data_IF_814009218702
#
_entry.id   IF_814009218702
#
_cell.length_a   1.000
_cell.length_b   1.000
_cell.length_c   1.000
_cell.angle_alpha   90.00
_cell.angle_beta   90.00
_cell.angle_gamma   90.00
#
_symmetry.space_group_name_H-M   'P 1'
#
loop_
_entity.id
_entity.type
_entity.pdbx_description
1 polymer ?
#
# COMPACT_ATOMS: atom_id res chain seq x y z
N UNK A 1 30.09 -68.86 -17.19
CA UNK A 1 30.83 -66.81 -17.24
C UNK A 1 29.42 -66.14 -17.26
N UNK A 2 29.22 -65.81 -16.31
CA UNK A 2 28.60 -65.14 -15.37
C UNK A 2 28.92 -63.50 -15.75
N UNK A 3 28.70 -62.58 -16.55
CA UNK A 3 29.51 -61.31 -16.97
C UNK A 3 27.92 -60.57 -16.56
N UNK A 4 29.14 -59.88 -15.07
CA UNK A 4 28.54 -59.10 -14.52
C UNK A 4 28.00 -57.56 -15.22
N UNK A 5 26.29 -57.46 -14.86
CA UNK A 5 25.72 -56.35 -15.68
C UNK A 5 26.28 -55.02 -15.86
N UNK A 6 26.85 -54.79 -14.30
CA UNK A 6 27.35 -53.48 -13.87
C UNK A 6 28.39 -52.85 -14.54
N UNK A 7 29.08 -53.32 -15.51
CA UNK A 7 30.40 -52.73 -15.92
C UNK A 7 30.17 -52.17 -17.30
N UNK A 8 28.62 -52.45 -18.46
CA UNK A 8 28.38 -51.68 -19.07
C UNK A 8 27.10 -50.30 -19.21
N UNK A 9 27.90 -49.47 -18.03
CA UNK A 9 27.25 -48.23 -17.59
C UNK A 9 28.65 -47.17 -17.38
N UNK A 10 29.62 -47.93 -17.42
CA UNK A 10 30.82 -47.26 -17.69
C UNK A 10 31.26 -46.45 -18.45
N UNK A 11 31.21 -47.55 -19.98
CA UNK A 11 31.54 -47.17 -21.17
C UNK A 11 30.97 -46.44 -22.04
N UNK A 12 29.49 -46.03 -21.20
CA UNK A 12 28.89 -45.04 -21.75
C UNK A 12 28.99 -43.60 -21.04
N UNK A 13 30.15 -43.33 -20.76
CA UNK A 13 29.76 -42.08 -20.01
C UNK A 13 30.79 -41.10 -21.41
N UNK A 14 29.96 -39.53 -21.04
CA UNK A 14 30.39 -38.92 -22.00
C UNK A 14 31.73 -38.25 -22.25
N UNK A 15 31.87 -38.38 -20.96
CA UNK A 15 33.51 -37.75 -20.83
C UNK A 15 34.42 -38.62 -20.98
N UNK A 16 34.05 -40.30 -21.04
CA UNK A 16 35.22 -41.10 -21.68
C UNK A 16 35.33 -41.08 -23.35
N UNK A 17 34.64 -40.37 -23.77
CA UNK A 17 34.51 -40.35 -25.39
C UNK A 17 36.03 -39.38 -25.34
N UNK A 18 37.23 -40.13 -25.93
CA UNK A 18 38.23 -40.01 -26.50
C UNK A 18 38.42 -38.76 -27.63
N UNK A 19 37.29 -38.71 -28.06
CA UNK A 19 37.09 -38.25 -29.08
C UNK A 19 36.78 -36.20 -28.26
N UNK A 20 36.53 -36.07 -27.14
CA UNK A 20 36.34 -34.95 -26.45
C UNK A 20 38.11 -34.81 -26.02
N UNK A 21 38.09 -33.18 -26.30
CA UNK A 21 39.52 -32.67 -25.60
C UNK A 21 39.77 -32.88 -24.23
N UNK A 22 40.88 -32.64 -24.09
CA UNK A 22 40.81 -32.67 -22.18
C UNK A 22 40.40 -30.89 -21.98
N UNK A 23 39.78 -31.57 -21.24
CA UNK A 23 38.92 -29.93 -20.25
C UNK A 23 40.28 -29.38 -19.48
N UNK A 24 40.34 -28.69 -19.71
CA UNK A 24 41.27 -27.70 -19.10
C UNK A 24 40.95 -27.36 -17.44
N UNK A 25 41.99 -27.21 -16.81
CA UNK A 25 41.30 -26.65 -15.07
C UNK A 25 40.98 -25.53 -15.32
N UNK A 26 40.84 -24.62 -16.14
CA UNK A 26 40.40 -23.08 -16.66
C UNK A 26 38.56 -23.08 -16.83
N UNK A 27 38.64 -24.36 -17.96
CA UNK A 27 36.92 -24.57 -18.26
C UNK A 27 36.52 -25.02 -16.80
N UNK A 28 36.77 -25.96 -16.07
CA UNK A 28 36.31 -25.98 -14.50
C UNK A 28 36.06 -24.87 -13.45
N UNK A 29 37.03 -24.07 -13.45
CA UNK A 29 37.29 -22.63 -12.89
C UNK A 29 35.98 -21.60 -13.44
N UNK A 30 35.44 -21.64 -14.77
CA UNK A 30 34.95 -20.18 -15.46
C UNK A 30 33.77 -21.74 -15.95
N UNK A 31 33.48 -22.62 -14.72
CA UNK A 31 32.16 -23.28 -14.89
C UNK A 31 31.42 -24.02 -16.75
N UNK A 32 32.56 -24.08 -17.33
CA UNK A 32 32.51 -24.57 -18.64
C UNK A 32 32.62 -25.72 -19.15
N UNK A 33 33.07 -26.27 -17.61
CA UNK A 33 33.37 -28.03 -17.31
C UNK A 33 32.53 -28.66 -18.14
N UNK A 34 32.32 -29.75 -18.91
CA UNK A 34 30.90 -30.86 -19.40
C UNK A 34 30.69 -31.91 -18.03
N UNK A 35 31.35 -31.89 -16.81
CA UNK A 35 31.18 -32.49 -15.65
C UNK A 35 29.91 -32.43 -15.44
N UNK A 36 28.98 -31.48 -15.78
CA UNK A 36 27.41 -31.37 -14.74
C UNK A 36 27.06 -32.05 -15.69
N UNK A 37 26.78 -32.45 -17.20
CA UNK A 37 26.28 -33.60 -17.87
C UNK A 37 26.68 -35.08 -17.72
N UNK A 38 27.50 -35.08 -16.65
CA UNK A 38 28.26 -36.53 -16.40
C UNK A 38 26.93 -37.53 -15.33
N UNK A 39 26.19 -38.46 -15.88
CA UNK A 39 25.46 -39.29 -14.82
C UNK A 39 26.45 -40.72 -14.22
N UNK A 40 27.56 -40.74 -14.77
CA UNK A 40 28.39 -41.38 -14.41
C UNK A 40 28.91 -41.87 -13.12
N UNK A 41 28.67 -40.69 -12.00
CA UNK A 41 29.31 -40.64 -10.80
C UNK A 41 30.62 -41.12 -10.41
N UNK A 42 31.27 -41.30 -11.51
CA UNK A 42 32.88 -41.41 -11.36
C UNK A 42 33.69 -40.75 -11.36
N UNK A 43 33.42 -39.42 -12.24
CA UNK A 43 34.36 -38.44 -12.38
C UNK A 43 33.96 -37.05 -11.58
N UNK A 44 34.82 -36.72 -10.46
CA UNK A 44 35.01 -36.08 -9.61
C UNK A 44 35.16 -34.54 -10.49
N UNK A 45 34.38 -33.37 -10.21
CA UNK A 45 34.42 -32.36 -10.85
C UNK A 45 35.20 -31.54 -10.02
N UNK A 46 36.52 -30.92 -10.26
CA UNK A 46 36.78 -30.24 -8.80
C UNK A 46 36.68 -28.66 -9.06
N UNK A 47 35.22 -28.62 -9.80
CA UNK A 47 34.33 -27.34 -9.75
C UNK A 47 34.14 -26.73 -8.02
N UNK A 48 35.19 -26.19 -7.65
CA UNK A 48 34.72 -25.33 -6.58
C UNK A 48 33.84 -24.45 -6.17
N UNK A 49 32.82 -24.73 -5.47
CA UNK A 49 31.38 -24.20 -5.37
C UNK A 49 32.08 -22.85 -5.06
N UNK A 50 31.84 -22.13 -5.61
CA UNK A 50 31.58 -20.34 -6.03
C UNK A 50 32.66 -20.17 -4.49
N UNK A 51 33.72 -19.98 -4.70
CA UNK A 51 34.64 -19.00 -3.59
C UNK A 51 35.24 -17.83 -4.78
N UNK A 52 33.96 -16.74 -4.80
CA UNK A 52 33.44 -15.35 -5.19
C UNK A 52 34.57 -15.05 -6.43
N UNK A 53 33.70 -14.55 -7.25
CA UNK A 53 34.24 -14.31 -8.61
C UNK A 53 35.65 -13.70 -9.17
N UNK A 54 35.86 -13.46 -7.91
CA UNK A 54 37.53 -12.35 -7.70
C UNK A 54 38.54 -12.86 -6.58
N UNK A 55 39.39 -13.53 -7.83
CA UNK A 55 40.70 -14.15 -6.75
C UNK A 55 40.62 -13.25 -5.73
N UNK A 56 40.71 -13.64 -4.73
CA UNK A 56 41.50 -12.32 -3.27
C UNK A 56 42.39 -11.93 -3.64
N UNK A 57 42.67 -10.60 -4.23
CA UNK A 57 44.12 -9.86 -4.46
C UNK A 57 44.84 -10.25 -3.51
N UNK A 58 46.35 -10.85 -3.75
CA UNK A 58 47.02 -10.97 -2.93
C UNK A 58 47.14 -9.67 -1.71
N UNK A 59 47.46 -8.78 -2.60
CA UNK A 59 47.53 -7.46 -1.96
C UNK A 59 46.51 -6.95 -1.17
N UNK A 60 46.68 -6.96 0.28
CA UNK A 60 45.80 -6.75 1.48
C UNK A 60 46.42 -5.37 1.62
N UNK A 61 45.94 -4.70 1.19
CA UNK A 61 45.40 -3.19 1.74
C UNK A 61 45.91 -2.79 3.27
N UNK A 62 46.62 -1.86 3.42
CA UNK A 62 46.73 -1.64 4.93
C UNK A 62 46.09 -1.41 5.96
N UNK A 63 45.05 -0.72 5.24
CA UNK A 63 43.08 -0.68 5.70
C UNK A 63 42.93 -1.83 6.05
N UNK A 64 42.97 -3.13 5.10
CA UNK A 64 42.14 -4.28 5.61
C UNK A 64 43.05 -5.03 6.35
N UNK A 65 44.17 -4.52 7.15
CA UNK A 65 44.47 -5.41 7.97
C UNK A 65 44.11 -4.87 9.49
N UNK A 66 43.84 -3.51 9.44
CA UNK A 66 43.88 -2.63 10.18
C UNK A 66 42.48 -2.74 11.07
N UNK A 67 41.73 -2.86 9.65
CA UNK A 67 40.33 -2.14 10.27
C UNK A 67 39.53 -3.71 10.37
N UNK A 68 39.37 -3.62 12.17
CA UNK A 68 38.67 -4.45 12.74
C UNK A 68 37.28 -3.96 13.07
N UNK A 69 36.04 -4.89 12.49
CA UNK A 69 34.76 -4.80 12.36
C UNK A 69 34.38 -4.49 13.90
N UNK A 70 34.33 -3.19 14.05
CA UNK A 70 33.78 -2.56 15.57
C UNK A 70 32.34 -3.07 15.72
N UNK A 71 31.91 -4.15 16.66
CA UNK A 71 30.58 -4.47 17.49
C UNK A 71 29.68 -3.42 17.57
N UNK A 72 29.15 -3.35 16.48
CA UNK A 72 28.13 -1.83 16.65
C UNK A 72 26.84 -2.32 17.76
N UNK A 73 27.30 -1.68 18.99
CA UNK A 73 26.13 -2.30 20.09
C UNK A 73 24.65 -1.89 19.40
N UNK A 74 23.62 -2.89 19.70
CA UNK A 74 22.44 -2.13 19.16
C UNK A 74 22.36 -1.10 20.23
N UNK A 75 21.50 -0.13 19.60
CA UNK A 75 21.06 0.92 20.05
C UNK A 75 19.77 0.63 21.16
N UNK A 76 20.34 0.65 22.13
CA UNK A 76 18.98 0.57 23.57
C UNK A 76 17.77 1.29 22.69
N UNK A 77 16.40 -0.18 21.84
CA UNK A 77 15.47 0.66 21.83
C UNK A 77 14.41 0.74 22.92
N UNK A 78 14.49 2.31 23.00
CA UNK A 78 13.15 2.68 24.15
C UNK A 78 11.95 2.16 23.74
N UNK A 79 11.31 1.06 23.93
CA UNK A 79 10.17 0.93 23.29
C UNK A 79 9.18 1.55 24.68
N UNK A 80 8.34 2.69 24.04
CA UNK A 80 7.27 3.93 24.24
C UNK A 80 6.20 2.18 24.98
N UNK A 81 6.26 2.75 26.43
CA UNK A 81 5.27 1.85 27.08
C UNK A 81 4.14 1.73 26.51
N UNK A 82 3.66 0.84 26.44
CA UNK A 82 1.44 0.75 25.83
C UNK A 82 0.93 1.78 26.40
N UNK A 83 0.48 2.53 25.73
CA UNK A 83 -0.75 3.64 26.56
C UNK A 83 -1.44 3.20 26.78
N UNK A 84 -1.76 3.33 28.17
CA UNK A 84 -3.14 2.54 28.33
C UNK A 84 -4.28 3.30 28.80
N UNK A 85 -5.09 2.69 27.97
CA UNK A 85 -6.52 3.44 27.73
C UNK A 85 -6.99 3.77 28.94
N UNK A 86 -7.75 5.15 29.64
CA UNK A 86 -8.57 5.89 30.70
C UNK A 86 -9.63 4.38 31.09
N UNK A 87 -9.35 4.63 32.35
CA UNK A 87 -10.37 3.93 33.28
C UNK A 87 -11.69 3.71 33.08
N UNK A 88 -11.52 5.74 32.95
CA UNK A 88 -13.16 6.15 32.85
C UNK A 88 -13.54 6.40 31.92
N UNK A 89 -14.78 5.98 31.74
CA UNK A 89 -15.65 6.05 30.27
C UNK A 89 -16.21 7.85 30.44
N UNK A 90 -16.10 8.32 29.64
CA UNK A 90 -16.42 9.80 29.37
C UNK A 90 -17.94 9.42 29.27
N UNK A 91 -18.48 10.15 30.42
CA UNK A 91 -20.36 10.11 30.07
C UNK A 91 -20.89 11.77 29.09
N UNK A 92 -21.28 10.87 28.42
CA UNK A 92 -21.60 11.38 26.60
C UNK A 92 -23.40 11.97 26.84
N UNK A 93 -23.77 11.96 28.12
CA UNK A 93 -25.05 12.39 28.50
C UNK A 93 -24.91 14.05 28.32
N UNK A 94 -25.46 14.23 27.26
CA UNK A 94 -26.08 16.11 27.19
C UNK A 94 -27.31 16.24 27.75
N UNK A 95 -27.35 17.00 28.53
CA UNK A 95 -28.68 17.93 29.32
C UNK A 95 -29.79 17.68 28.23
N UNK A 96 -29.36 18.51 26.88
CA UNK A 96 -30.62 18.12 25.81
C UNK A 96 -31.26 16.38 26.08
N UNK A 97 -30.23 15.60 26.30
CA UNK A 97 -30.93 13.82 25.94
C UNK A 97 -31.17 13.60 27.45
N UNK A 98 -31.45 14.70 28.28
CA UNK A 98 -31.69 14.01 30.19
C UNK A 98 -32.91 15.06 30.00
N UNK A 99 -33.16 16.30 29.49
CA UNK A 99 -34.49 16.92 29.81
C UNK A 99 -35.48 16.75 28.13
N UNK A 100 -34.94 16.34 26.95
CA UNK A 100 -36.07 15.92 26.49
C UNK A 100 -36.25 14.37 25.92
N UNK A 101 -37.10 13.93 26.89
CA UNK A 101 -37.81 13.04 27.00
C UNK A 101 -39.47 13.16 25.66
N UNK A 102 -39.61 12.30 25.54
CA UNK A 102 -40.47 12.04 24.35
C UNK A 102 -41.51 12.21 25.12
N UNK A 103 -42.94 13.35 24.76
CA UNK A 103 -43.67 13.23 25.94
C UNK A 103 -44.72 12.25 25.01
N UNK A 104 -45.80 11.86 25.79
CA UNK A 104 -46.81 11.07 25.28
C UNK A 104 -48.07 11.98 24.42
N UNK A 105 -47.84 11.72 23.18
CA UNK A 105 -49.20 12.75 22.52
C UNK A 105 -50.45 12.08 22.87
N UNK A 106 -51.26 12.22 23.92
CA UNK A 106 -52.89 11.67 23.41
C UNK A 106 -53.36 11.99 22.51
N UNK A 107 -53.91 11.23 21.21
CA UNK A 107 -53.98 11.82 20.46
C UNK A 107 -56.18 11.80 20.57
N UNK A 108 -56.38 12.47 20.42
CA UNK A 108 -57.76 12.69 20.91
C UNK A 108 -58.70 12.44 19.46
N UNK A 109 -59.55 11.77 19.09
CA UNK A 109 -59.93 11.38 17.46
C UNK A 109 -60.72 12.58 17.24
N UNK A 110 -60.02 13.24 16.28
CA UNK A 110 -60.66 14.13 15.50
C UNK A 110 -62.38 13.65 15.28
N UNK A 111 -63.46 14.22 15.59
CA UNK A 111 -64.72 13.95 15.00
C UNK A 111 -65.04 14.06 13.88
N UNK A 112 -65.00 13.21 12.91
CA UNK A 112 -65.42 13.23 11.70
C UNK A 112 -66.58 13.54 11.06
N UNK A 113 -66.59 14.67 10.49
CA UNK A 113 -67.64 15.65 10.00
C UNK A 113 -68.09 14.60 8.70
N UNK A 114 -68.83 13.62 8.64
CA UNK A 114 -69.54 13.11 7.33
C UNK A 114 -70.11 14.45 7.10
N UNK A 115 -69.46 14.49 5.70
CA UNK A 115 -70.23 15.00 4.63
C UNK A 115 -71.35 14.47 3.96
N UNK A 116 -72.68 15.37 4.00
CA UNK A 116 -74.20 14.75 3.36
C UNK A 116 -73.36 14.36 1.87
N UNK A 117 -73.68 13.32 1.64
CA UNK A 117 -73.08 12.55 -0.05
C UNK A 117 -74.72 13.20 -0.71
N UNK A 118 -74.57 13.90 -2.09
CA UNK A 118 -75.92 13.54 -2.71
C UNK A 118 -76.48 12.37 -3.13
N UNK A 119 -77.76 12.71 -3.19
CA UNK A 119 -78.25 11.47 -3.65
C UNK A 119 -78.76 10.59 -5.54
N UNK A 120 -78.19 11.61 -5.78
CA UNK A 120 -78.01 11.99 -7.40
C UNK A 120 -76.86 11.15 -7.70
N UNK A 121 -76.62 10.12 -8.53
CA UNK A 121 -75.24 9.37 -9.28
C UNK A 121 -75.68 9.96 -10.49
N UNK A 122 -74.70 10.57 -10.95
CA UNK A 122 -74.48 10.84 -12.35
C UNK A 122 -73.85 9.41 -12.90
N UNK A 123 -74.62 8.63 -13.84
CA UNK A 123 -74.44 7.50 -14.28
C UNK A 123 -73.83 7.73 -15.73
N UNK A 124 -73.27 9.23 -16.09
CA UNK A 124 -72.32 9.08 -17.63
C UNK A 124 -71.04 8.38 -17.28
N UNK A 125 -70.45 7.03 -17.86
CA UNK A 125 -69.43 7.17 -18.00
C UNK A 125 -69.11 7.67 -19.43
N UNK A 126 -67.94 8.04 -19.59
CA UNK A 126 -66.98 8.26 -20.83
C UNK A 126 -66.69 6.83 -22.01
N UNK A 127 -66.76 6.91 -22.68
CA UNK A 127 -66.43 5.64 -23.58
C UNK A 127 -64.61 4.79 -23.06
N UNK A 128 -64.25 6.55 -23.18
CA UNK A 128 -62.67 6.12 -22.93
C UNK A 128 -62.79 5.32 -20.97
N UNK A 129 -63.48 5.79 -20.24
CA UNK A 129 -63.36 5.26 -18.74
C UNK A 129 -63.90 3.96 -19.37
N UNK A 130 -65.02 3.09 -20.30
CA UNK A 130 -65.26 2.09 -20.28
C UNK A 130 -64.28 1.17 -20.83
N UNK A 131 -63.12 2.05 -21.83
CA UNK A 131 -62.04 1.29 -22.83
C UNK A 131 -61.10 0.79 -21.91
N UNK A 132 -60.50 1.65 -21.38
CA UNK A 132 -59.36 2.07 -20.11
C UNK A 132 -59.96 1.67 -18.68
N UNK A 133 -60.57 0.44 -18.15
CA UNK A 133 -60.76 -0.36 -17.22
C UNK A 133 -58.99 -0.21 -15.99
N UNK A 134 -58.55 0.43 -14.95
CA UNK A 134 -57.61 -0.39 -14.05
C UNK A 134 -57.95 -1.87 -14.11
N UNK A 135 -57.30 -2.91 -14.32
CA UNK A 135 -57.24 -3.82 -14.13
C UNK A 135 -56.95 -4.45 -12.95
N UNK A 136 -56.43 -3.50 -12.01
CA UNK A 136 -56.16 -3.64 -10.79
C UNK A 136 -54.49 -4.45 -10.52
N UNK A 137 -53.84 -4.88 -9.56
CA UNK A 137 -52.60 -5.58 -9.21
C UNK A 137 -53.40 -6.86 -9.35
N UNK A 138 -53.15 -7.29 -10.83
CA UNK A 138 -52.54 -9.02 -10.94
C UNK A 138 -52.55 -9.58 -9.97
N UNK A 139 -52.28 -10.53 -9.24
CA UNK A 139 -51.91 -11.13 -7.98
C UNK A 139 -50.75 -12.00 -9.07
N UNK A 140 -49.29 -11.54 -9.24
CA UNK A 140 -48.21 -12.12 -9.75
C UNK A 140 -48.01 -13.45 -8.77
N UNK A 141 -48.23 -15.01 -9.60
CA UNK A 141 -47.92 -16.29 -8.56
C UNK A 141 -46.55 -15.93 -8.68
N UNK A 142 -46.15 -15.64 -7.50
CA UNK A 142 -44.50 -15.65 -7.25
C UNK A 142 -44.33 -17.19 -7.20
N UNK A 143 -44.42 -17.96 -8.55
CA UNK A 143 -44.00 -19.03 -8.80
C UNK A 143 -41.76 -19.17 -8.13
N UNK A 144 -41.88 -19.62 -7.32
CA UNK A 144 -40.71 -19.51 -6.69
C UNK A 144 -39.62 -19.67 -8.26
N UNK A 145 -39.25 -18.74 -8.42
CA UNK A 145 -37.72 -19.04 -9.46
C UNK A 145 -36.96 -19.49 -9.67
N UNK A 146 -36.76 -20.77 -10.25
CA UNK A 146 -35.82 -21.66 -9.77
C UNK A 146 -34.54 -21.14 -10.11
N UNK A 147 -34.21 -21.18 -8.43
CA UNK A 147 -32.75 -20.62 -7.80
C UNK A 147 -31.96 -20.69 -8.90
N UNK A 148 -31.65 -19.48 -9.64
CA UNK A 148 -30.57 -19.50 -10.44
C UNK A 148 -29.13 -20.39 -9.68
N UNK A 149 -28.84 -21.37 -9.99
CA UNK A 149 -27.57 -22.04 -9.35
C UNK A 149 -26.49 -21.48 -9.62
N UNK A 150 -26.07 -20.51 -8.82
CA UNK A 150 -24.80 -19.46 -8.68
C UNK A 150 -23.72 -20.41 -8.96
N UNK A 151 -23.00 -21.20 -10.01
CA UNK A 151 -22.65 -21.88 -10.86
C UNK A 151 -21.30 -21.41 -10.06
N UNK A 152 -21.06 -22.00 -8.57
CA UNK A 152 -19.57 -21.24 -8.00
C UNK A 152 -18.86 -22.69 -9.27
N UNK A 153 -18.39 -22.16 -10.10
CA UNK A 153 -17.61 -22.77 -11.07
C UNK A 153 -16.08 -22.09 -10.60
N UNK A 154 -14.93 -22.44 -10.21
CA UNK A 154 -13.84 -22.11 -9.99
C UNK A 154 -13.13 -21.99 -11.48
N UNK A 155 -13.58 -21.29 -12.34
CA UNK A 155 -12.25 -20.93 -13.40
C UNK A 155 -11.78 -20.28 -13.30
N UNK A 156 -10.31 -20.88 -13.18
CA UNK A 156 -9.00 -20.32 -12.67
C UNK A 156 -8.55 -19.27 -14.23
N UNK A 157 -8.55 -17.96 -13.66
CA UNK A 157 -8.51 -17.03 -14.50
C UNK A 157 -7.10 -16.84 -15.10
N UNK A 158 -6.93 -17.89 -16.59
CA UNK A 158 -5.60 -17.46 -17.29
C UNK A 158 -5.82 -16.55 -18.13
N UNK A 159 -5.47 -15.63 -17.53
CA UNK A 159 -4.66 -13.95 -18.34
C UNK A 159 -3.29 -14.44 -18.54
N UNK A 160 -3.09 -15.06 -20.10
CA UNK A 160 -1.67 -14.56 -20.15
C UNK A 160 -1.84 -13.27 -20.62
N UNK A 161 -1.03 -12.44 -20.42
CA UNK A 161 -0.48 -11.09 -21.01
C UNK A 161 -0.36 -10.93 -22.26
N UNK A 162 -1.03 -10.31 -23.15
CA UNK A 162 -0.49 -9.89 -24.24
C UNK A 162 1.07 -9.45 -24.62
N UNK A 163 1.91 -8.89 -23.55
CA UNK A 163 3.29 -8.96 -23.25
C UNK A 163 3.81 -10.09 -23.23
N UNK A 164 3.55 -11.14 -22.08
CA UNK A 164 3.83 -11.93 -21.94
C UNK A 164 3.78 -12.83 -22.76
N UNK A 165 3.12 -13.04 -24.14
CA UNK A 165 3.13 -14.05 -25.25
C UNK A 165 4.05 -13.08 -25.95
N UNK A 166 4.42 -11.77 -26.32
CA UNK A 166 5.48 -11.54 -27.29
C UNK A 166 6.42 -11.11 -27.56
N UNK A 167 6.81 -11.14 -25.77
CA UNK A 167 8.08 -11.01 -24.71
C UNK A 167 8.81 -12.35 -24.68
N UNK A 168 8.95 -12.96 -25.68
CA UNK A 168 9.72 -14.77 -25.43
C UNK A 168 11.08 -14.18 -25.45
N UNK A 169 11.89 -14.73 -25.02
CA UNK A 169 13.38 -14.92 -24.76
C UNK A 169 13.93 -15.64 -26.28
N UNK A 170 14.08 -14.55 -27.19
CA UNK A 170 14.81 -14.56 -28.06
C UNK A 170 15.51 -15.47 -27.83
N UNK A 171 16.86 -16.55 -28.09
CA UNK A 171 17.60 -16.85 -28.20
C UNK A 171 18.64 -15.97 -29.13
N UNK A 172 19.68 -15.21 -28.95
CA UNK A 172 20.21 -14.32 -29.95
C UNK A 172 21.32 -15.62 -30.85
N UNK A 173 20.88 -15.44 -31.97
CA UNK A 173 21.99 -16.21 -32.55
C UNK A 173 23.65 -15.62 -32.50
N UNK A 174 24.40 -16.71 -32.06
CA UNK A 174 25.63 -15.71 -31.86
C UNK A 174 25.84 -15.11 -32.69
N UNK A 175 26.67 -13.85 -32.65
CA UNK A 175 27.23 -12.91 -33.62
C UNK A 175 28.67 -13.59 -34.40
N UNK A 176 28.20 -13.77 -35.91
CA UNK A 176 29.20 -14.38 -36.62
C UNK A 176 30.39 -13.28 -36.31
N UNK A 177 30.82 -14.30 -35.72
CA UNK A 177 32.38 -13.41 -35.34
C UNK A 177 33.41 -12.92 -36.77
N UNK A 178 33.26 -11.96 -37.49
CA UNK A 178 34.19 -11.58 -38.56
C UNK A 178 35.90 -11.83 -37.89
N UNK A 179 36.66 -12.62 -38.41
CA UNK A 179 37.44 -12.70 -37.55
C UNK A 179 38.52 -11.53 -38.66
N UNK A 180 39.21 -10.29 -38.32
CA UNK A 180 40.19 -9.21 -38.95
C UNK A 180 41.08 -10.16 -38.94
N UNK A 181 41.71 -10.66 -40.55
CA UNK A 181 42.44 -10.89 -40.81
C UNK A 181 44.09 -9.90 -40.28
N UNK A 182 44.94 -10.73 -39.79
CA UNK A 182 46.04 -10.25 -39.80
C UNK A 182 46.76 -9.28 -40.70
N UNK A 183 46.66 -8.01 -40.63
CA UNK A 183 47.23 -6.84 -41.09
C UNK A 183 47.83 -6.43 -40.41
N UNK A 184 50.11 -6.37 -40.61
CA UNK A 184 50.10 -5.46 -38.95
C UNK A 184 50.16 -4.14 -39.12
N UNK A 185 50.86 -3.92 -37.63
CA UNK A 185 50.89 -2.31 -37.56
C UNK A 185 50.07 -1.02 -37.47
N UNK A 186 50.73 -0.34 -36.80
CA UNK A 186 50.10 1.28 -36.65
C UNK A 186 49.06 1.28 -35.80
N UNK A 187 48.92 1.28 -34.81
CA UNK A 187 50.11 2.70 -34.09
C UNK A 187 50.26 2.58 -32.62
N UNK A 188 51.35 3.08 -32.04
CA UNK A 188 51.87 3.10 -30.33
C UNK A 188 51.36 4.58 -30.52
N UNK A 189 50.08 5.02 -29.66
CA UNK A 189 49.30 5.86 -29.22
C UNK A 189 49.99 6.37 -28.02
N UNK A 190 51.16 7.25 -27.55
CA UNK A 190 51.07 7.47 -26.19
C UNK A 190 50.58 7.65 -25.28
N UNK A 191 51.15 7.47 -24.45
CA UNK A 191 50.19 8.08 -22.67
C UNK A 191 49.65 9.05 -22.91
N UNK A 192 48.26 9.38 -22.90
CA UNK A 192 47.71 10.23 -22.02
C UNK A 192 47.17 10.02 -20.67
N UNK A 193 47.86 10.73 -19.67
CA UNK A 193 47.06 10.69 -18.33
C UNK A 193 45.78 11.24 -18.61
N UNK A 194 45.18 10.30 -19.02
CA UNK A 194 43.07 11.08 -18.76
C UNK A 194 42.80 10.20 -17.88
N UNK A 195 43.20 10.98 -16.75
CA UNK A 195 42.15 11.36 -15.39
C UNK A 195 40.47 10.51 -15.58
N UNK A 196 40.06 9.28 -15.43
CA UNK A 196 38.97 9.16 -15.77
C UNK A 196 38.31 9.82 -14.74
N UNK A 197 37.11 10.94 -15.60
CA UNK A 197 36.51 11.56 -14.30
C UNK A 197 35.55 11.30 -14.45
N UNK A 198 34.46 10.53 -13.64
CA UNK A 198 33.05 9.80 -13.10
C UNK A 198 32.36 11.02 -12.95
N UNK A 199 30.86 10.69 -13.77
CA UNK A 199 30.11 11.64 -14.12
C UNK A 199 29.86 12.15 -13.22
N UNK A 200 29.93 11.31 -11.77
CA UNK A 200 29.71 11.64 -10.43
C UNK A 200 30.43 13.27 -9.89
N UNK A 201 31.80 13.02 -10.76
CA UNK A 201 32.95 14.28 -10.28
C UNK A 201 32.06 15.54 -11.34
N UNK A 202 32.07 15.05 -12.58
CA UNK A 202 31.78 16.56 -13.19
C UNK A 202 30.17 17.33 -12.44
N UNK A 203 29.11 16.84 -12.23
CA UNK A 203 28.03 16.74 -11.67
C UNK A 203 27.97 17.40 -10.56
N UNK A 204 28.77 17.25 -9.71
CA UNK A 204 29.06 17.73 -8.11
C UNK A 204 30.06 18.62 -8.08
N UNK A 205 29.83 19.67 -8.33
CA UNK A 205 30.86 21.27 -8.18
C UNK A 205 30.07 21.51 -6.96
N UNK A 206 30.90 22.11 -6.10
CA UNK A 206 30.38 22.86 -5.16
C UNK A 206 29.95 24.35 -5.63
N UNK A 207 28.58 24.06 -5.79
CA UNK A 207 27.44 25.38 -5.51
C UNK A 207 27.98 26.27 -4.91
N UNK A 208 28.11 27.55 -5.02
CA UNK A 208 28.31 28.61 -3.90
C UNK A 208 26.65 29.09 -3.35
N UNK A 209 26.49 28.79 -1.84
CA UNK A 209 25.36 28.91 -1.27
C UNK A 209 25.51 30.78 -1.67
N UNK A 210 24.17 30.86 -2.04
CA UNK A 210 23.25 32.47 -2.67
C UNK A 210 22.92 32.34 -1.17
N UNK A 211 23.12 33.36 -0.19
CA UNK A 211 22.17 33.38 1.12
C UNK A 211 21.02 34.11 0.72
N UNK A 212 20.19 33.20 0.74
CA UNK A 212 18.60 33.86 0.71
C UNK A 212 18.48 35.03 1.64
N UNK A 213 18.46 36.05 1.26
CA UNK A 213 17.95 37.33 2.34
C UNK A 213 17.28 36.79 3.35
N UNK A 214 17.51 37.35 4.57
CA UNK A 214 16.05 37.33 6.03
C UNK A 214 15.00 38.01 4.85
N UNK A 215 14.14 36.62 5.33
CA UNK A 215 12.88 37.24 4.67
C UNK A 215 11.71 37.93 5.61
N UNK A 216 12.20 39.07 6.05
CA UNK A 216 11.37 40.12 7.24
C UNK A 216 10.10 39.97 6.49
N UNK A 217 9.33 39.24 7.28
CA UNK A 217 7.89 39.67 6.87
C UNK A 217 6.69 40.92 7.08
N UNK A 218 6.83 41.46 5.79
CA UNK A 218 6.22 42.75 6.34
C UNK A 218 4.93 42.44 7.33
N UNK A 219 5.35 43.20 8.47
CA UNK A 219 4.24 43.23 9.80
C UNK A 219 3.12 43.86 8.77
N UNK A 220 2.17 43.44 7.73
CA UNK A 220 0.58 43.79 7.44
C UNK A 220 -0.50 43.18 8.64
N UNK A 221 0.03 43.67 9.79
CA UNK A 221 -0.80 43.96 10.82
C UNK A 221 -1.70 44.65 10.73
N UNK A 222 -2.54 44.11 9.84
CA UNK A 222 -3.93 45.44 9.63
C UNK A 222 -5.11 44.73 11.24
N UNK A 223 -4.59 46.30 11.90
CA UNK A 223 -5.17 46.00 13.58
C UNK A 223 -7.28 45.90 13.31
N UNK A 224 -7.43 45.06 13.08
CA UNK A 224 -8.68 44.64 12.90
C UNK A 224 -9.82 45.22 14.35
N UNK A 225 -10.25 46.48 14.00
CA UNK A 225 -10.63 47.00 15.13
C UNK A 225 -11.63 46.12 15.76
N UNK A 226 -11.54 45.98 16.89
CA UNK A 226 -12.46 45.30 18.04
C UNK A 226 -13.87 45.16 17.91
N UNK A 227 -14.56 44.68 17.05
CA UNK A 227 -16.14 44.41 16.82
C UNK A 227 -16.64 45.15 18.46
N UNK A 228 -17.26 45.81 18.75
CA UNK A 228 -17.74 46.28 20.12
C UNK A 228 -19.07 45.62 20.47
N UNK A 229 -19.68 45.07 19.46
CA UNK A 229 -20.90 44.71 19.59
C UNK A 229 -21.80 43.32 19.63
N UNK A 230 -20.60 42.48 19.53
CA UNK A 230 -20.54 40.96 19.51
C UNK A 230 -20.72 40.06 20.86
N UNK A 231 -20.62 40.96 22.42
CA UNK A 231 -20.86 40.07 23.27
C UNK A 231 -21.97 40.34 24.30
N UNK A 232 -23.00 41.26 23.73
CA UNK A 232 -24.22 41.12 24.46
C UNK A 232 -25.17 39.65 24.36
N UNK A 233 -24.74 39.23 25.69
CA UNK A 233 -26.05 38.12 25.60
C UNK A 233 -27.13 38.67 26.03
N UNK A 234 -28.45 37.76 25.75
CA UNK A 234 -29.74 37.86 26.06
C UNK A 234 -30.13 38.02 27.24
N UNK A 235 -29.33 37.63 28.05
CA UNK A 235 -29.36 38.51 29.66
C UNK A 235 -29.20 39.35 30.11
N UNK A 236 -28.21 40.18 29.17
CA UNK A 236 -27.44 41.34 29.36
C UNK A 236 -28.55 42.47 28.49
N UNK A 237 -29.53 41.95 27.52
CA UNK A 237 -30.59 42.79 27.20
C UNK A 237 -31.66 42.61 28.52
N UNK A 238 -32.25 41.78 28.93
CA UNK A 238 -33.56 41.62 29.61
C UNK A 238 -33.04 42.04 31.11
N UNK A 239 -32.34 42.50 31.75
CA UNK A 239 -32.04 42.61 32.94
C UNK A 239 -31.69 44.21 33.17
N UNK A 240 -32.00 44.88 33.05
CA UNK A 240 -31.56 46.25 32.86
C UNK A 240 -32.33 47.06 34.47
N UNK A 241 -31.48 47.03 35.48
CA UNK A 241 -31.41 47.50 37.14
C UNK A 241 -32.98 47.78 37.14
N UNK A 242 -34.13 47.25 37.48
CA UNK A 242 -35.08 47.69 38.42
C UNK A 242 -34.65 47.55 39.88
N UNK A 243 -34.69 48.81 40.36
CA UNK A 243 -34.11 49.15 41.64
C UNK A 243 -35.12 48.51 42.87
N UNK A 244 -35.89 47.96 42.52
CA UNK A 244 -36.75 46.98 43.57
C UNK A 244 -36.23 45.61 43.68
N UNK A 245 -35.67 45.68 44.28
CA UNK A 245 -35.30 44.53 45.40
C UNK A 245 -35.90 44.36 46.37
N UNK A 246 -37.10 43.69 46.94
CA UNK A 246 -37.50 44.02 48.64
C UNK A 246 -36.06 43.00 49.20
N UNK A 247 -36.06 43.26 50.03
CA UNK A 247 -34.75 42.81 51.32
C UNK A 247 -35.07 41.18 51.64
N UNK A 248 -34.87 40.22 50.92
CA UNK A 248 -34.95 39.16 51.40
C UNK A 248 -34.51 38.42 52.56
N UNK A 249 -35.39 38.11 53.24
CA UNK A 249 -35.31 37.77 55.20
C UNK A 249 -34.57 36.51 55.34
N UNK A 250 -32.90 36.51 55.41
CA UNK A 250 -32.15 34.96 55.12
C UNK A 250 -32.86 34.59 56.90
N UNK A 251 -33.48 33.82 56.69
CA UNK A 251 -33.78 32.70 57.94
C UNK A 251 -32.57 32.04 58.21
N UNK A 252 -32.30 32.68 59.71
CA UNK A 252 -30.85 31.50 60.04
C UNK A 252 -31.57 29.92 60.66
N UNK A 253 -30.94 29.00 59.94
CA UNK A 253 -31.41 27.91 60.71
C UNK A 253 -30.51 27.61 62.07
N UNK A 254 -31.38 27.51 63.24
CA UNK A 254 -30.67 27.09 64.19
C UNK A 254 -30.30 26.29 64.48
N UNK A 255 -29.26 25.94 65.15
CA UNK A 255 -28.55 24.57 64.92
C UNK A 255 -28.86 23.71 65.97
N UNK A 256 -29.67 22.48 65.78
CA UNK A 256 -30.14 21.39 66.89
C UNK A 256 -28.71 20.84 67.52
N UNK A 257 -29.26 21.25 68.69
CA UNK A 257 -28.32 19.67 69.52
C UNK A 257 -29.16 18.77 69.63
N UNK A 258 -28.32 17.49 70.00
CA UNK A 258 -28.49 16.19 69.97
C UNK A 258 -27.87 15.10 68.53
#
# INVERSE_FOLDING_TARGET
MQINANNTKLDNCYLNNLALDLITENDHEAGYCLCSKCTCGQHICPRVIKTKAYPKSSLRSYYRQEYRKHPIAARPTHSASPIKPSLFKLESETTARREFTPYKIDYKPHQKITPEVPKLKFLSRSQYSQDFFDPGQVPVEKTRGAQARLHTGYHKFNAASTYSENFLRYELSPAKSYKPSETKNILLSASADEKVITTSRLNYIRHTYIPTGEFKPKDNTVTLLPFPTQYKTTSSLAFTETNDIPRIIRRARKAGDL
#
